data_IF_097208139147
#
_entry.id   IF_097208139147
#
_cell.length_a   1.000
_cell.length_b   1.000
_cell.length_c   1.000
_cell.angle_alpha   90.00
_cell.angle_beta   90.00
_cell.angle_gamma   90.00
#
_symmetry.space_group_name_H-M   'P 1'
#
loop_
_entity.id
_entity.type
_entity.pdbx_description
1 polymer ?
#
# COMPACT_ATOMS: atom_id res chain seq x y z
N UNK A 1 -23.75 -32.08 -57.19
CA UNK A 1 -23.97 -32.67 -55.90
C UNK A 1 -22.68 -32.49 -55.23
N UNK A 2 -22.02 -32.14 -54.44
CA UNK A 2 -21.40 -32.42 -53.21
C UNK A 2 -20.38 -33.33 -52.94
N UNK A 3 -19.07 -32.66 -52.84
CA UNK A 3 -18.11 -33.17 -52.88
C UNK A 3 -17.94 -33.74 -51.31
N UNK A 4 -17.39 -34.97 -50.71
CA UNK A 4 -17.10 -35.33 -49.40
C UNK A 4 -15.28 -35.78 -49.40
N UNK A 5 -14.59 -35.15 -48.64
CA UNK A 5 -13.28 -35.71 -48.50
C UNK A 5 -13.19 -35.80 -47.18
N UNK A 6 -12.75 -36.55 -46.57
CA UNK A 6 -12.46 -36.79 -44.90
C UNK A 6 -11.52 -36.22 -44.37
N UNK A 7 -11.61 -35.24 -42.94
CA UNK A 7 -11.00 -34.65 -42.40
C UNK A 7 -11.21 -35.51 -40.98
N UNK A 8 -10.33 -36.26 -40.20
CA UNK A 8 -10.34 -36.39 -38.77
C UNK A 8 -9.23 -35.36 -38.29
N UNK A 9 -8.73 -35.38 -36.92
CA UNK A 9 -9.41 -35.99 -35.49
C UNK A 9 -9.33 -34.63 -34.74
N UNK A 10 -10.46 -34.33 -33.78
CA UNK A 10 -10.59 -33.57 -32.67
C UNK A 10 -10.28 -34.24 -31.61
N UNK A 11 -9.16 -33.28 -30.86
CA UNK A 11 -8.27 -33.37 -29.56
C UNK A 11 -9.46 -33.15 -28.57
N UNK A 12 -9.64 -34.03 -27.92
CA UNK A 12 -10.36 -33.78 -26.37
C UNK A 12 -10.11 -32.38 -25.66
N UNK A 13 -10.88 -31.53 -25.47
CA UNK A 13 -10.66 -30.27 -24.66
C UNK A 13 -11.59 -30.81 -23.15
N UNK A 14 -10.94 -31.02 -22.32
CA UNK A 14 -11.11 -30.71 -20.90
C UNK A 14 -12.30 -29.89 -20.94
N UNK A 15 -13.49 -30.58 -20.24
CA UNK A 15 -14.56 -30.03 -19.56
C UNK A 15 -14.19 -29.17 -18.30
N UNK A 16 -14.60 -27.74 -18.77
CA UNK A 16 -14.24 -26.26 -17.15
C UNK A 16 -15.73 -27.26 -16.75
N UNK A 17 -16.02 -27.81 -15.59
CA UNK A 17 -17.01 -27.87 -14.67
C UNK A 17 -17.87 -26.94 -14.27
N UNK A 18 -19.10 -26.54 -14.71
CA UNK A 18 -20.16 -25.80 -14.56
C UNK A 18 -20.84 -25.73 -13.08
N UNK A 19 -20.82 -26.22 -12.06
CA UNK A 19 -20.55 -26.24 -10.75
C UNK A 19 -20.68 -24.55 -9.97
N UNK A 20 -19.84 -23.66 -9.95
CA UNK A 20 -19.93 -22.58 -9.24
C UNK A 20 -20.31 -21.55 -10.28
N UNK A 21 -21.50 -21.59 -10.74
CA UNK A 21 -21.84 -20.75 -11.37
C UNK A 21 -23.28 -20.38 -10.13
N UNK A 22 -24.03 -20.83 -9.37
CA UNK A 22 -25.05 -20.45 -8.53
C UNK A 22 -25.23 -19.73 -7.27
N UNK A 23 -24.05 -19.42 -7.37
CA UNK A 23 -24.29 -18.30 -5.72
C UNK A 23 -23.58 -17.14 -5.87
N UNK A 24 -24.23 -16.36 -7.25
CA UNK A 24 -23.61 -15.39 -7.20
C UNK A 24 -24.89 -14.40 -6.82
N UNK A 25 -24.76 -13.41 -5.39
CA UNK A 25 -25.39 -13.01 -4.72
C UNK A 25 -25.22 -11.47 -6.14
N UNK A 26 -26.23 -11.34 -6.18
CA UNK A 26 -26.94 -10.13 -6.77
C UNK A 26 -25.68 -8.76 -6.52
N UNK A 27 -24.64 -8.07 -6.79
CA UNK A 27 -23.94 -7.24 -6.72
C UNK A 27 -23.60 -6.54 -7.93
N UNK A 28 -24.01 -5.24 -7.95
CA UNK A 28 -23.62 -4.48 -9.29
C UNK A 28 -22.28 -4.94 -9.90
N UNK A 29 -22.11 -4.55 -11.24
CA UNK A 29 -21.49 -5.34 -12.30
C UNK A 29 -20.33 -4.48 -11.93
N UNK A 30 -19.86 -3.27 -11.19
CA UNK A 30 -18.50 -2.73 -10.75
C UNK A 30 -17.69 -3.17 -9.49
N UNK A 31 -18.80 -3.88 -8.79
CA UNK A 31 -18.42 -4.45 -7.33
C UNK A 31 -17.49 -6.11 -7.51
N UNK A 32 -18.39 -6.83 -8.24
CA UNK A 32 -18.03 -8.22 -9.18
C UNK A 32 -16.37 -8.11 -9.84
N UNK A 33 -16.36 -6.82 -10.52
CA UNK A 33 -14.91 -6.53 -11.12
C UNK A 33 -13.94 -6.36 -9.96
N UNK A 34 -14.15 -5.45 -8.96
CA UNK A 34 -13.31 -5.30 -7.75
C UNK A 34 -13.11 -6.76 -7.09
N UNK A 35 -14.06 -7.19 -6.87
CA UNK A 35 -13.94 -8.72 -6.31
C UNK A 35 -13.35 -9.90 -6.97
N UNK A 36 -13.72 -10.34 -8.34
CA UNK A 36 -12.92 -10.83 -8.94
C UNK A 36 -11.09 -10.25 -9.17
N UNK A 37 -10.94 -9.03 -9.24
CA UNK A 37 -9.88 -8.42 -9.09
C UNK A 37 -8.70 -8.85 -8.08
N UNK A 38 -9.25 -8.70 -6.99
CA UNK A 38 -9.29 -8.94 -5.50
C UNK A 38 -9.19 -10.38 -5.13
N UNK A 39 -9.72 -11.25 -5.69
CA UNK A 39 -9.66 -12.83 -5.69
C UNK A 39 -8.06 -13.41 -6.64
N UNK A 40 -8.19 -12.93 -8.02
CA UNK A 40 -6.83 -12.58 -8.52
C UNK A 40 -5.86 -12.27 -7.71
N UNK A 41 -6.05 -11.13 -7.03
CA UNK A 41 -4.54 -10.63 -6.33
C UNK A 41 -4.51 -11.54 -5.49
N UNK A 42 -5.02 -12.41 -4.18
CA UNK A 42 -5.30 -13.05 -3.71
C UNK A 42 -4.24 -14.54 -4.43
N UNK A 43 -4.59 -14.90 -5.68
CA UNK A 43 -3.62 -15.75 -5.82
C UNK A 43 -2.37 -15.35 -6.27
N UNK A 44 -2.15 -14.36 -6.71
CA UNK A 44 -0.87 -13.94 -7.05
C UNK A 44 -0.01 -13.72 -6.00
N UNK A 45 -0.77 -13.05 -4.78
CA UNK A 45 -0.29 -13.22 -3.51
C UNK A 45 0.27 -14.50 -2.99
N UNK A 46 -0.71 -15.94 -3.44
CA UNK A 46 -0.09 -16.92 -2.80
C UNK A 46 1.24 -17.50 -3.77
N UNK A 47 1.24 -17.36 -4.75
CA UNK A 47 2.04 -17.85 -5.89
C UNK A 47 3.35 -16.76 -5.04
N UNK A 48 3.38 -15.37 -5.31
CA UNK A 48 4.71 -14.74 -4.83
C UNK A 48 4.97 -15.36 -3.71
N UNK A 49 4.54 -15.50 -2.52
CA UNK A 49 4.74 -16.09 -1.04
C UNK A 49 5.37 -17.65 -1.56
N UNK A 50 4.82 -18.42 -2.17
CA UNK A 50 5.95 -19.71 -2.26
C UNK A 50 6.60 -19.66 -3.04
N UNK A 51 7.29 -18.67 -4.01
CA UNK A 51 8.38 -18.63 -4.76
C UNK A 51 9.24 -17.89 -4.11
N UNK A 52 8.96 -16.76 -3.13
CA UNK A 52 9.30 -16.05 -2.33
C UNK A 52 10.08 -17.63 -1.23
N UNK A 53 9.61 -18.02 -0.85
CA UNK A 53 10.15 -19.18 0.33
C UNK A 53 11.13 -20.01 -0.11
N UNK A 54 10.79 -20.67 -1.89
CA UNK A 54 11.09 -21.88 -2.49
C UNK A 54 12.46 -21.99 -2.57
N UNK A 55 12.96 -20.36 -3.18
CA UNK A 55 14.41 -20.18 -3.70
C UNK A 55 15.16 -18.53 -3.40
N UNK A 56 15.73 -18.51 -1.83
CA UNK A 56 15.36 -17.13 -1.30
C UNK A 56 16.88 -16.38 -1.95
N UNK A 57 17.96 -16.82 -2.80
CA UNK A 57 18.80 -16.24 -3.07
C UNK A 57 19.21 -15.66 -4.41
N UNK A 58 19.99 -14.75 -4.47
CA UNK A 58 19.79 -13.67 -5.37
C UNK A 58 19.65 -12.47 -6.01
N UNK A 59 18.35 -11.85 -4.98
CA UNK A 59 17.75 -10.90 -4.98
C UNK A 59 18.01 -9.60 -4.76
N UNK A 60 19.16 -9.40 -3.81
CA UNK A 60 19.46 -8.06 -2.95
C UNK A 60 20.31 -7.47 -3.52
N UNK A 61 20.99 -7.42 -4.46
CA UNK A 61 21.26 -6.27 -5.43
C UNK A 61 20.47 -5.35 -5.77
N UNK A 62 19.19 -6.07 -6.38
CA UNK A 62 17.88 -5.37 -7.15
C UNK A 62 17.51 -4.80 -6.48
N UNK A 63 17.19 -5.62 -5.01
CA UNK A 63 16.25 -5.07 -4.10
C UNK A 63 16.78 -3.28 -3.53
N UNK A 64 18.31 -3.56 -3.37
CA UNK A 64 19.13 -2.70 -3.04
C UNK A 64 18.73 -1.39 -4.19
N UNK A 65 18.83 -1.54 -5.07
CA UNK A 65 19.22 -0.62 -6.52
C UNK A 65 17.30 0.30 -6.29
N UNK A 66 16.74 -0.78 -5.93
CA UNK A 66 15.11 0.14 -6.33
C UNK A 66 15.05 0.64 -4.72
N UNK A 67 15.50 0.77 -3.64
CA UNK A 67 15.56 0.84 -2.48
C UNK A 67 16.02 2.76 -2.50
N UNK A 68 17.14 2.48 -3.40
CA UNK A 68 17.72 3.88 -3.30
C UNK A 68 17.16 4.83 -4.35
N UNK A 69 16.20 4.09 -5.40
CA UNK A 69 15.46 4.67 -6.53
C UNK A 69 14.52 5.16 -5.84
N UNK A 70 13.61 4.84 -5.07
CA UNK A 70 12.59 5.25 -3.94
C UNK A 70 13.14 5.81 -2.87
N UNK A 71 14.31 5.79 -2.58
CA UNK A 71 14.40 6.94 -1.27
C UNK A 71 14.55 8.57 -2.00
N UNK A 72 15.22 8.52 -3.69
CA UNK A 72 15.46 9.53 -4.53
C UNK A 72 14.16 9.87 -4.47
N UNK A 73 13.23 9.69 -5.11
CA UNK A 73 12.01 10.15 -5.50
C UNK A 73 10.56 10.20 -4.70
N UNK A 74 10.84 9.59 -3.54
CA UNK A 74 9.35 9.17 -2.70
C UNK A 74 9.50 9.72 -1.62
N UNK A 75 10.58 10.25 -0.97
CA UNK A 75 10.66 11.24 0.30
C UNK A 75 10.37 12.38 0.62
N UNK A 76 10.20 13.14 -0.69
CA UNK A 76 9.86 14.54 -0.59
C UNK A 76 8.26 14.36 -0.79
N UNK A 77 7.64 13.50 -1.69
CA UNK A 77 6.53 13.77 -1.61
C UNK A 77 5.76 12.95 -0.44
N UNK A 78 6.48 12.14 0.42
CA UNK A 78 6.10 11.99 1.73
C UNK A 78 6.24 12.48 3.03
N UNK A 79 7.25 13.17 2.72
CA UNK A 79 7.58 14.49 4.02
C UNK A 79 6.42 15.62 3.72
N UNK A 80 6.22 15.80 2.81
CA UNK A 80 5.23 17.00 2.39
C UNK A 80 3.84 16.56 2.64
N UNK A 81 3.42 15.25 2.09
CA UNK A 81 2.32 15.33 2.47
C UNK A 81 1.49 14.85 4.21
N UNK A 82 2.65 14.01 4.54
CA UNK A 82 2.62 13.76 5.97
C UNK A 82 2.74 15.17 6.96
N UNK A 83 3.77 16.20 6.50
CA UNK A 83 3.68 17.52 7.12
C UNK A 83 3.02 18.09 7.33
N UNK A 84 2.39 18.33 5.86
CA UNK A 84 1.04 19.62 5.30
C UNK A 84 -0.64 18.78 6.21
N UNK A 85 -0.66 17.80 6.33
CA UNK A 85 -1.70 16.74 6.86
C UNK A 85 -1.89 17.03 8.40
N UNK A 86 -0.58 17.21 8.98
CA UNK A 86 -0.64 16.85 10.53
C UNK A 86 -0.28 18.44 10.97
N UNK A 87 0.22 19.61 10.00
CA UNK A 87 0.30 20.91 10.52
C UNK A 87 -1.23 21.13 10.57
N UNK A 88 -2.05 20.74 9.64
CA UNK A 88 -3.49 21.28 9.73
C UNK A 88 -4.24 20.41 10.88
N UNK A 89 -4.16 19.55 11.21
CA UNK A 89 -4.91 18.81 12.05
C UNK A 89 -4.19 19.25 13.54
N UNK A 90 -2.95 19.76 13.55
CA UNK A 90 -2.48 19.92 14.56
C UNK A 90 -3.46 21.96 14.69
N UNK A 91 -3.11 22.60 14.18
CA UNK A 91 -4.11 23.58 14.21
C UNK A 91 -5.76 23.47 14.35
N UNK A 92 -6.59 22.85 13.71
CA UNK A 92 -7.68 22.36 13.94
C UNK A 92 -8.17 21.83 15.46
N UNK A 93 -6.78 21.01 15.64
CA UNK A 93 -7.23 20.42 17.36
C UNK A 93 -6.96 21.87 18.37
N UNK A 94 -5.74 22.46 18.48
CA UNK A 94 -5.59 24.16 18.97
C UNK A 94 -6.61 24.32 18.96
N UNK A 95 -7.66 24.92 17.95
CA UNK A 95 -8.67 25.99 17.83
C UNK A 95 -9.62 25.21 18.87
N UNK A 96 -10.00 24.04 18.80
CA UNK A 96 -10.80 23.41 19.26
C UNK A 96 -10.40 22.73 20.55
N UNK A 97 -9.07 22.80 21.42
CA UNK A 97 -8.89 22.52 22.49
C UNK A 97 -8.39 23.82 23.20
N UNK A 98 -8.34 25.06 22.56
CA UNK A 98 -8.71 26.55 23.05
C UNK A 98 -9.56 26.46 23.53
N UNK A 99 -10.92 26.58 22.64
CA UNK A 99 -12.54 26.61 23.38
C UNK A 99 -13.13 26.03 24.43
N UNK A 100 -12.06 25.10 24.87
CA UNK A 100 -12.48 23.49 25.85
C UNK A 100 -11.60 23.98 27.51
N UNK A 101 -10.79 25.24 27.18
CA UNK A 101 -9.53 25.42 28.35
C UNK A 101 -8.31 24.49 27.93
N UNK A 102 -8.40 23.62 27.52
CA UNK A 102 -7.56 22.20 27.65
C UNK A 102 -6.35 22.22 27.14
N UNK A 103 -5.62 23.64 26.15
CA UNK A 103 -4.54 23.93 25.33
C UNK A 103 -3.51 22.54 25.64
N UNK A 104 -3.33 22.33 27.10
CA UNK A 104 -2.15 21.29 27.71
C UNK A 104 -2.11 19.86 26.95
N UNK A 105 -3.37 19.49 26.90
CA UNK A 105 -4.26 18.26 26.16
C UNK A 105 -3.20 18.39 24.74
N UNK A 106 -2.93 19.09 23.92
CA UNK A 106 -2.20 18.91 22.40
C UNK A 106 -1.78 17.88 22.00
N UNK A 107 -0.82 17.68 22.77
CA UNK A 107 0.37 16.79 22.98
C UNK A 107 -0.60 15.18 22.23
N UNK A 108 -1.56 14.74 23.57
CA UNK A 108 -2.15 13.67 23.66
C UNK A 108 -3.11 13.10 22.39
N UNK A 109 -3.83 15.03 22.11
CA UNK A 109 -4.63 14.62 20.89
C UNK A 109 -4.06 14.06 18.93
N UNK A 110 -2.94 14.35 19.51
CA UNK A 110 -1.43 14.19 18.26
C UNK A 110 -0.84 13.13 18.43
N UNK A 111 -0.76 12.45 19.54
CA UNK A 111 -0.70 10.90 19.26
C UNK A 111 -1.48 10.08 18.68
N UNK A 112 -2.44 10.33 19.11
CA UNK A 112 -3.75 9.68 18.52
C UNK A 112 -4.01 9.92 17.17
N UNK A 113 -3.87 10.79 16.64
CA UNK A 113 -4.62 11.39 15.21
C UNK A 113 -3.27 11.41 13.95
N UNK A 114 -1.83 11.63 14.36
CA UNK A 114 -0.61 12.48 13.87
C UNK A 114 -0.25 10.47 13.53
N UNK A 115 0.29 9.80 14.67
CA UNK A 115 0.97 8.64 14.60
C UNK A 115 0.59 7.84 14.47
N UNK A 116 -0.40 7.33 14.99
CA UNK A 116 -1.57 6.36 14.52
C UNK A 116 -2.30 5.33 13.47
N UNK A 117 -2.62 7.50 13.17
CA UNK A 117 -3.55 7.19 11.99
C UNK A 117 -2.70 8.06 10.70
N UNK A 118 -2.31 9.31 10.78
CA UNK A 118 -2.41 10.25 9.03
C UNK A 118 -0.92 9.50 8.60
N UNK A 119 0.15 9.33 9.62
CA UNK A 119 1.51 8.70 9.22
C UNK A 119 1.46 7.94 8.31
N UNK A 120 0.94 6.43 8.45
CA UNK A 120 0.93 5.38 7.92
C UNK A 120 0.07 5.49 6.63
N UNK A 121 -1.20 6.28 6.92
CA UNK A 121 -2.26 6.69 5.56
C UNK A 121 -1.59 7.33 4.55
N UNK A 122 -1.08 8.54 4.80
CA UNK A 122 -0.41 9.51 4.12
C UNK A 122 0.46 9.01 3.44
N UNK A 123 2.21 8.18 4.16
CA UNK A 123 3.01 7.46 3.52
C UNK A 123 2.40 6.09 2.44
N UNK A 124 1.52 5.79 3.03
CA UNK A 124 0.88 4.62 2.24
C UNK A 124 0.54 5.69 0.39
N UNK A 125 -0.14 6.15 0.82
CA UNK A 125 -0.89 6.43 -0.43
C UNK A 125 0.21 7.35 -1.23
N UNK A 126 1.45 8.00 -0.58
CA UNK A 126 2.12 8.74 -1.36
C UNK A 126 3.03 7.63 -2.27
N UNK A 127 3.42 6.28 -1.23
CA UNK A 127 4.39 5.31 -2.15
C UNK A 127 3.45 4.43 -3.00
N UNK A 128 1.95 4.73 -2.91
CA UNK A 128 1.43 3.79 -3.85
C UNK A 128 1.18 4.84 -5.32
N UNK A 129 0.87 6.23 -4.94
CA UNK A 129 0.76 7.36 -6.14
C UNK A 129 2.41 7.47 -6.78
N UNK A 130 3.39 7.40 -5.81
CA UNK A 130 4.49 7.04 -6.80
C UNK A 130 5.38 5.97 -7.29
N UNK A 131 5.38 4.97 -6.38
CA UNK A 131 6.19 3.72 -6.36
C UNK A 131 5.23 3.02 -7.23
N UNK A 132 3.78 3.41 -7.00
CA UNK A 132 3.45 1.81 -7.55
C UNK A 132 3.19 2.00 -8.35
N UNK A 133 2.83 3.55 -9.12
CA UNK A 133 2.59 4.05 -10.67
C UNK A 133 3.97 3.72 -11.44
N UNK A 134 4.87 3.59 -10.76
CA UNK A 134 6.41 3.61 -11.60
C UNK A 134 6.54 1.66 -11.91
N UNK A 135 6.08 0.81 -10.65
CA UNK A 135 6.08 -0.40 -10.79
C UNK A 135 4.95 -0.82 -12.19
N UNK A 136 4.03 -0.42 -11.78
CA UNK A 136 2.99 -0.56 -12.89
C UNK A 136 3.50 -0.29 -14.22
N UNK A 137 3.86 0.73 -14.28
CA UNK A 137 4.31 1.27 -16.01
C UNK A 137 5.47 0.54 -16.21
N UNK A 138 6.37 -0.05 -15.58
CA UNK A 138 7.77 -0.73 -16.53
C UNK A 138 7.60 -2.11 -16.02
N UNK A 139 6.60 -2.58 -15.35
CA UNK A 139 5.87 -4.41 -15.97
C UNK A 139 5.08 -3.92 -17.18
N UNK A 140 4.35 -2.84 -17.62
CA UNK A 140 3.25 -2.83 -18.15
C UNK A 140 3.67 -2.54 -19.54
N UNK A 141 5.08 -1.87 -19.58
CA UNK A 141 6.05 -1.53 -20.41
C UNK A 141 6.80 -2.95 -21.03
N UNK A 142 7.50 -3.77 -20.09
CA UNK A 142 8.09 -4.61 -20.47
C UNK A 142 6.80 -5.26 -21.39
N UNK A 143 5.66 -5.78 -20.41
CA UNK A 143 4.80 -6.65 -21.34
C UNK A 143 4.38 -6.22 -22.65
N UNK A 144 4.26 -5.28 -23.18
CA UNK A 144 3.63 -4.62 -24.37
C UNK A 144 4.99 -4.80 -25.48
N UNK A 145 6.06 -4.85 -24.65
CA UNK A 145 7.38 -5.10 -25.83
C UNK A 145 7.68 -6.69 -25.91
N UNK A 146 6.81 -7.55 -25.47
CA UNK A 146 6.83 -9.07 -25.42
C UNK A 146 8.20 -9.63 -24.44
N UNK A 147 8.64 -8.93 -23.71
CA UNK A 147 10.21 -8.83 -22.70
C UNK A 147 9.45 -10.05 -22.14
N UNK A 148 8.40 -10.03 -21.15
CA UNK A 148 7.96 -10.99 -20.34
C UNK A 148 7.95 -12.49 -20.68
N UNK A 149 6.85 -12.43 -22.07
CA UNK A 149 7.06 -13.18 -22.76
C UNK A 149 8.53 -14.37 -23.46
N UNK A 150 9.20 -13.10 -23.43
CA UNK A 150 10.69 -13.81 -23.98
C UNK A 150 11.15 -14.29 -22.54
N UNK A 151 11.05 -13.97 -21.66
CA UNK A 151 11.42 -14.81 -20.41
C UNK A 151 11.03 -16.07 -20.04
N UNK A 152 9.92 -15.86 -20.16
CA UNK A 152 9.60 -17.27 -20.19
C UNK A 152 9.64 -18.77 -20.91
N UNK A 153 10.18 -18.01 -22.37
CA UNK A 153 10.86 -19.23 -23.41
C UNK A 153 11.94 -19.67 -23.21
N UNK A 154 13.03 -18.22 -22.20
CA UNK A 154 13.83 -18.88 -21.90
C UNK A 154 14.27 -19.55 -20.50
N UNK A 155 12.66 -20.28 -19.87
CA UNK A 155 12.75 -20.79 -18.43
C UNK A 155 13.41 -19.82 -17.03
N UNK A 156 13.23 -18.75 -17.61
CA UNK A 156 13.16 -17.40 -16.61
C UNK A 156 11.85 -17.28 -16.04
N UNK A 157 11.95 -17.33 -14.89
CA UNK A 157 10.42 -16.80 -13.95
C UNK A 157 10.45 -15.62 -13.82
N UNK A 158 9.72 -14.48 -14.75
CA UNK A 158 9.88 -13.24 -14.68
C UNK A 158 9.01 -12.77 -13.36
N UNK A 159 7.82 -13.74 -12.43
CA UNK A 159 7.34 -13.46 -11.05
C UNK A 159 8.84 -12.87 -9.91
N UNK A 160 10.10 -14.06 -10.25
CA UNK A 160 10.87 -14.34 -9.34
C UNK A 160 11.74 -12.91 -9.30
N UNK A 161 12.61 -12.77 -10.71
CA UNK A 161 13.41 -11.92 -11.20
C UNK A 161 12.70 -10.10 -11.43
N UNK A 162 11.33 -10.14 -11.35
CA UNK A 162 11.16 -8.81 -11.67
C UNK A 162 10.55 -8.36 -10.47
N UNK A 163 9.67 -9.14 -10.21
CA UNK A 163 7.96 -8.70 -9.34
C UNK A 163 8.81 -8.62 -7.60
N UNK A 164 9.53 -10.20 -7.53
CA UNK A 164 9.96 -10.09 -6.04
C UNK A 164 10.44 -8.87 -5.38
N UNK A 165 11.75 -8.47 -5.80
CA UNK A 165 12.53 -7.67 -5.34
C UNK A 165 12.14 -6.12 -5.31
N UNK A 166 11.28 -5.82 -6.40
CA UNK A 166 10.38 -4.68 -5.87
C UNK A 166 9.15 -4.31 -4.64
N UNK A 167 8.55 -6.13 -4.54
CA UNK A 167 7.63 -6.17 -3.61
C UNK A 167 8.36 -6.09 -1.91
N UNK A 168 9.80 -6.54 -1.94
CA UNK A 168 10.26 -6.26 -1.00
C UNK A 168 10.82 -5.14 -0.54
N UNK A 169 11.04 -4.48 -1.77
CA UNK A 169 11.49 -2.94 -1.40
C UNK A 169 10.51 -1.86 -0.70
N UNK A 170 9.58 -1.87 -1.89
CA UNK A 170 8.50 -1.23 -1.37
C UNK A 170 7.86 -1.50 -0.18
N UNK A 171 7.74 -2.84 0.27
CA UNK A 171 7.10 -2.90 1.57
C UNK A 171 8.43 -2.88 2.90
N UNK A 172 9.47 -2.79 2.72
CA UNK A 172 10.59 -2.64 3.33
C UNK A 172 10.79 -0.98 3.23
N UNK A 173 11.07 -0.51 2.41
CA UNK A 173 10.86 1.39 2.00
C UNK A 173 9.66 1.99 2.89
N UNK A 174 8.34 1.45 2.42
CA UNK A 174 7.11 2.15 3.04
C UNK A 174 7.15 2.21 4.90
N UNK A 175 7.52 1.10 5.02
CA UNK A 175 7.99 1.05 6.98
C UNK A 175 8.94 2.17 7.37
N UNK A 176 10.36 1.98 6.39
CA UNK A 176 11.14 3.42 6.45
C UNK A 176 10.72 4.66 6.65
N UNK A 177 9.70 4.79 5.52
CA UNK A 177 9.25 6.25 5.45
C UNK A 177 8.32 6.80 6.46
N UNK A 178 7.45 5.40 7.01
CA UNK A 178 6.96 5.59 7.99
C UNK A 178 6.99 6.32 9.12
N UNK A 179 8.17 5.75 9.46
CA UNK A 179 8.91 6.08 10.94
C UNK A 179 9.39 7.27 10.89
N UNK A 180 9.75 7.67 9.28
CA UNK A 180 10.53 9.22 9.08
C UNK A 180 9.35 10.34 9.18
N UNK A 181 8.17 9.75 8.33
CA UNK A 181 6.99 10.47 8.75
C UNK A 181 6.26 10.93 9.59
N UNK A 182 6.36 9.88 11.19
CA UNK A 182 6.21 9.89 12.21
C UNK A 182 7.06 11.41 13.09
N UNK A 183 8.06 11.36 12.86
CA UNK A 183 9.03 12.20 13.07
C UNK A 183 8.87 13.79 12.83
N UNK A 184 8.36 14.06 11.37
CA UNK A 184 8.24 14.72 10.44
C UNK A 184 6.69 15.40 11.30
N UNK A 185 5.69 14.52 11.34
CA UNK A 185 4.40 14.55 12.17
C UNK A 185 4.65 15.04 13.01
N UNK A 186 4.92 14.93 14.17
CA UNK A 186 5.11 15.19 15.28
C UNK A 186 6.57 16.99 15.18
N UNK A 187 7.07 17.00 14.62
CA UNK A 187 7.73 18.26 14.26
C UNK A 187 6.45 19.34 13.62
N UNK A 188 5.69 18.93 12.50
CA UNK A 188 4.96 19.91 12.17
C UNK A 188 3.77 19.83 12.98
N UNK A 189 3.46 19.19 14.15
CA UNK A 189 2.34 19.48 14.89
C UNK A 189 3.03 20.67 16.01
N UNK A 190 4.09 20.47 16.51
CA UNK A 190 5.28 21.27 17.57
C UNK A 190 4.80 22.23 16.75
N UNK A 191 5.25 23.17 15.43
CA UNK A 191 5.28 24.21 14.51
C UNK A 191 3.59 24.54 14.92
N UNK A 192 2.81 24.16 14.54
CA UNK A 192 1.44 24.59 14.58
C UNK A 192 0.72 25.13 16.13
N UNK A 193 1.22 24.09 16.93
CA UNK A 193 1.28 24.46 18.31
C UNK A 193 1.66 25.23 19.13
N UNK A 194 2.91 25.78 18.66
CA UNK A 194 4.10 26.62 19.33
C UNK A 194 4.01 28.19 18.71
N UNK A 195 4.06 28.24 17.30
CA UNK A 195 4.02 29.55 16.20
C UNK A 195 2.50 30.18 16.14
N UNK A 196 1.58 29.12 16.41
CA UNK A 196 0.02 29.82 16.37
C UNK A 196 -0.74 29.36 17.21
N UNK A 197 -0.08 28.76 18.36
CA UNK A 197 -1.50 28.38 19.26
C UNK A 197 -0.34 28.88 20.92
N UNK A 198 0.76 29.49 20.40
CA UNK A 198 1.50 30.20 22.08
C UNK A 198 1.37 29.71 23.16
N UNK A 199 1.56 28.01 22.54
CA UNK A 199 1.86 26.97 23.68
C UNK A 199 3.39 26.48 23.85
N UNK A 200 3.86 26.56 25.08
CA UNK A 200 5.45 26.03 24.99
C UNK A 200 5.42 24.43 24.72
N UNK A 201 6.62 24.78 23.91
CA UNK A 201 7.37 23.43 23.29
C UNK A 201 7.11 22.08 24.45
N UNK A 202 7.91 23.23 25.66
CA UNK A 202 8.49 22.06 26.48
C UNK A 202 6.84 21.20 27.21
N UNK A 203 6.19 22.45 27.44
CA UNK A 203 4.66 21.39 27.66
C UNK A 203 4.30 20.31 26.70
N UNK A 204 4.16 20.55 25.04
CA UNK A 204 3.71 19.94 24.47
C UNK A 204 4.77 18.84 24.01
N UNK A 205 6.25 19.02 24.39
CA UNK A 205 6.95 17.29 24.07
C UNK A 205 6.77 16.35 25.66
N UNK A 206 6.57 16.89 26.51
CA UNK A 206 6.56 15.84 28.14
C UNK A 206 4.73 15.12 28.05
N UNK A 207 4.07 16.01 27.22
CA UNK A 207 2.71 15.56 27.11
C UNK A 207 2.57 14.19 26.19
N UNK A 208 3.71 14.94 24.80
CA UNK A 208 3.44 13.67 23.79
C UNK A 208 4.21 12.44 24.46
N UNK A 209 5.65 12.78 24.99
CA UNK A 209 6.28 11.11 25.49
C UNK A 209 5.70 11.08 26.48
N UNK A 210 4.87 11.38 27.44
CA UNK A 210 4.16 10.52 28.58
C UNK A 210 2.64 9.73 27.87
N UNK A 211 2.23 10.27 26.35
CA UNK A 211 0.90 9.56 25.88
C UNK A 211 1.15 8.51 24.86
N UNK A 212 2.71 8.47 24.09
CA UNK A 212 3.27 7.63 22.92
C UNK A 212 3.50 6.31 23.87
N UNK A 213 3.14 5.32 23.53
CA UNK A 213 3.02 3.96 23.85
C UNK A 213 3.75 2.92 23.13
N UNK A 214 4.25 2.03 23.46
CA UNK A 214 5.66 1.01 22.76
C UNK A 214 4.23 0.30 21.68
N UNK A 215 3.04 0.10 21.87
CA UNK A 215 2.01 -0.70 20.95
C UNK A 215 1.66 0.03 19.76
N UNK A 216 1.76 1.67 20.32
CA UNK A 216 1.72 2.38 19.26
C UNK A 216 2.74 2.41 17.82
N UNK A 217 4.16 2.81 18.41
CA UNK A 217 5.50 2.39 17.19
C UNK A 217 4.89 1.36 16.65
N UNK A 218 5.14 0.01 17.31
CA UNK A 218 4.58 -0.90 16.97
C UNK A 218 3.74 -1.45 15.82
N UNK A 219 2.54 -1.15 16.30
CA UNK A 219 0.97 -1.01 15.72
C UNK A 219 1.56 -0.09 13.93
N UNK A 220 2.06 0.80 14.11
CA UNK A 220 2.20 1.54 13.12
C UNK A 220 2.98 0.89 11.87
N UNK A 221 4.54 0.61 12.43
CA UNK A 221 5.32 -0.25 11.92
C UNK A 221 4.47 -1.36 11.08
N UNK A 222 3.64 -2.38 12.25
CA UNK A 222 3.37 -3.21 11.23
C UNK A 222 2.17 -3.02 10.42
N UNK A 223 1.03 -2.15 10.53
CA UNK A 223 0.17 -1.28 9.25
C UNK A 223 1.02 -1.23 8.43
N UNK A 224 1.84 -0.47 8.30
CA UNK A 224 3.01 0.41 7.23
C UNK A 224 3.65 -1.00 6.18
N UNK A 225 3.81 -1.83 7.07
CA UNK A 225 4.32 -3.28 5.98
C UNK A 225 3.54 -3.91 5.84
N UNK A 226 2.11 -3.96 6.04
CA UNK A 226 0.99 -4.75 5.54
C UNK A 226 0.30 -3.82 4.44
N UNK A 227 0.62 -2.22 4.17
CA UNK A 227 0.45 -1.60 3.51
C UNK A 227 1.53 -1.55 1.96
N UNK A 228 2.63 -1.51 2.16
CA UNK A 228 3.74 -1.63 1.41
C UNK A 228 3.40 -2.81 0.52
N UNK A 229 3.12 -3.98 0.99
CA UNK A 229 3.78 -5.35 1.11
C UNK A 229 1.65 -5.78 -0.14
N UNK A 230 0.90 -5.08 0.41
CA UNK A 230 -0.41 -5.23 -0.97
C UNK A 230 -0.23 -4.14 -1.62
N UNK A 231 -0.03 -2.91 -1.76
CA UNK A 231 0.70 -2.30 -2.72
C UNK A 231 1.50 -2.62 -3.59
N UNK A 232 2.43 -3.16 -3.23
CA UNK A 232 3.72 -4.03 -4.54
C UNK A 232 2.60 -5.26 -5.12
N UNK A 233 1.62 -5.79 -4.41
CA UNK A 233 1.22 -7.16 -5.08
C UNK A 233 0.19 -6.56 -5.90
N UNK A 234 -0.81 -5.50 -6.05
CA UNK A 234 -1.71 -4.99 -6.96
C UNK A 234 -0.93 -4.41 -7.84
N UNK A 235 0.04 -3.53 -7.79
CA UNK A 235 0.68 -3.06 -9.00
C UNK A 235 1.23 -3.85 -10.07
N UNK A 236 2.02 -4.90 -9.39
CA UNK A 236 2.73 -5.57 -9.92
C UNK A 236 1.25 -6.72 -10.76
N UNK A 237 0.39 -6.87 -10.04
CA UNK A 237 -0.42 -7.83 -11.15
C UNK A 237 -1.28 -6.65 -11.94
N UNK A 238 -1.27 -5.93 -11.98
CA UNK A 238 -1.98 -4.70 -13.07
C UNK A 238 -1.01 -4.48 -14.19
N UNK A 239 0.65 -4.56 -13.57
CA UNK A 239 1.37 -4.15 -14.76
C UNK A 239 1.21 -5.50 -15.41
N UNK A 240 1.94 -6.79 -15.04
CA UNK A 240 1.89 -7.70 -15.66
C UNK A 240 0.64 -8.52 -16.81
N UNK A 241 -0.41 -7.91 -16.29
CA UNK A 241 -1.90 -7.91 -16.93
C UNK A 241 -2.21 -6.71 -17.89
N UNK A 242 -1.53 -6.22 -18.42
CA UNK A 242 -1.86 -4.68 -19.48
C UNK A 242 -1.81 -5.46 -20.88
N UNK A 243 -2.74 -4.63 -21.48
CA UNK A 243 -3.27 -4.90 -22.59
C UNK A 243 -3.60 -3.83 -23.01
N UNK A 244 -3.36 -3.89 -24.81
CA UNK A 244 -3.56 -2.76 -25.10
C UNK A 244 -2.69 -1.53 -25.90
N UNK A 245 -1.40 -2.12 -25.82
CA UNK A 245 -0.49 -1.09 -26.11
C UNK A 245 -0.21 -0.22 -25.56
N UNK A 246 0.53 0.98 -25.47
CA UNK A 246 0.76 2.32 -24.75
C UNK A 246 -0.09 3.10 -23.87
N UNK A 247 -1.20 2.88 -24.62
CA UNK A 247 -3.13 3.70 -23.83
C UNK A 247 -3.23 2.45 -22.71
N UNK A 248 -3.32 1.11 -22.91
CA UNK A 248 -3.20 0.41 -22.33
C UNK A 248 -2.92 0.15 -20.82
N UNK A 249 -1.27 0.31 -21.19
CA UNK A 249 -0.32 0.42 -19.89
C UNK A 249 -0.87 1.72 -18.71
N UNK A 250 -1.18 3.07 -19.81
CA UNK A 250 -2.08 3.98 -18.59
C UNK A 250 -2.95 3.33 -18.20
N UNK A 251 -4.11 3.07 -18.67
CA UNK A 251 -5.22 2.52 -18.05
C UNK A 251 -4.73 1.39 -17.03
N UNK A 252 -4.26 0.42 -16.99
CA UNK A 252 -3.46 -0.18 -15.59
C UNK A 252 -3.09 0.41 -14.78
N UNK A 253 -2.12 1.29 -14.80
CA UNK A 253 -1.80 2.45 -13.86
C UNK A 253 -3.07 3.17 -13.26
N UNK A 254 -3.90 3.80 -13.62
CA UNK A 254 -4.64 4.41 -13.39
C UNK A 254 -5.65 3.08 -12.22
N UNK A 255 -5.95 2.16 -13.02
CA UNK A 255 -6.59 0.83 -11.86
C UNK A 255 -5.90 0.31 -10.80
N UNK A 256 -4.35 0.67 -11.04
CA UNK A 256 -3.53 -0.10 -10.10
C UNK A 256 -3.88 0.96 -8.67
N UNK A 257 -3.49 2.63 -8.96
CA UNK A 257 -3.67 3.08 -8.00
C UNK A 257 -4.88 3.37 -7.66
N UNK A 258 -6.03 3.08 -8.22
CA UNK A 258 -7.46 3.12 -7.53
C UNK A 258 -7.80 2.24 -6.33
N UNK A 259 -7.31 0.61 -6.70
CA UNK A 259 -7.21 -0.09 -5.88
C UNK A 259 -6.27 -0.10 -4.79
N UNK A 260 -5.40 0.52 -5.02
CA UNK A 260 -4.26 0.67 -3.76
C UNK A 260 -4.86 1.88 -2.68
N UNK A 261 -5.35 2.51 -3.38
CA UNK A 261 -5.83 3.88 -2.39
C UNK A 261 -7.06 2.93 -1.64
N UNK A 262 -7.98 2.46 -2.06
CA UNK A 262 -8.90 1.41 -1.40
C UNK A 262 -8.79 0.49 -0.37
N UNK A 263 -7.17 -0.12 -0.70
CA UNK A 263 -6.63 -1.35 -0.20
C UNK A 263 -6.02 -0.49 1.38
N UNK A 264 -5.65 0.20 0.96
CA UNK A 264 -5.01 1.51 2.19
C UNK A 264 -5.83 1.64 3.09
N UNK A 265 -6.89 2.18 2.66
CA UNK A 265 -8.08 2.44 3.79
C UNK A 265 -8.59 1.13 4.46
N UNK A 266 -9.01 0.13 3.13
CA UNK A 266 -9.29 -1.41 4.00
C UNK A 266 -8.97 -1.66 5.33
N UNK A 267 -7.16 -2.08 4.88
CA UNK A 267 -6.11 -2.46 5.69
C UNK A 267 -5.82 -1.45 7.13
N UNK A 268 -5.84 -0.09 6.75
CA UNK A 268 -5.80 0.97 7.53
C UNK A 268 -6.99 0.73 8.78
N UNK A 269 -8.24 0.92 8.24
CA UNK A 269 -9.20 0.53 9.19
C UNK A 269 -9.46 -0.60 9.73
N UNK A 270 -8.84 -2.15 9.42
CA UNK A 270 -8.90 -3.09 9.95
C UNK A 270 -7.97 -3.49 10.82
N UNK A 271 -6.65 -3.00 10.81
CA UNK A 271 -5.39 -2.65 11.71
C UNK A 271 -5.16 -2.13 12.55
N UNK A 272 -6.41 -1.03 12.51
CA UNK A 272 -6.66 0.32 13.32
C UNK A 272 -7.67 -1.15 14.39
N UNK A 273 -8.93 -1.52 13.92
CA UNK A 273 -9.46 -1.98 14.97
C UNK A 273 -9.06 -3.34 15.58
N UNK A 274 -8.29 -3.98 15.10
CA UNK A 274 -7.76 -5.21 15.29
C UNK A 274 -6.71 -4.35 16.56
N UNK A 275 -5.80 -3.44 16.23
CA UNK A 275 -5.11 -2.69 17.35
C UNK A 275 -5.42 -2.22 18.68
N UNK A 276 -6.83 -2.04 18.73
CA UNK A 276 -7.70 -1.28 19.50
C UNK A 276 -8.44 -2.42 20.41
N UNK A 277 -9.03 -3.33 19.86
CA UNK A 277 -9.57 -4.51 19.94
C UNK A 277 -9.01 -5.22 20.73
N UNK A 278 -7.17 -5.78 20.18
CA UNK A 278 -6.65 -6.50 21.04
C UNK A 278 -5.90 -5.59 22.96
N UNK A 279 -5.82 -4.36 22.43
CA UNK A 279 -5.81 -3.32 23.51
C UNK A 279 -6.28 -2.33 24.11
N UNK A 280 -7.47 -2.93 24.94
CA UNK A 280 -8.71 -2.12 24.82
C UNK A 280 -7.99 -0.54 25.86
N UNK A 281 -6.82 -0.99 26.66
CA UNK A 281 -6.70 -0.15 27.65
C UNK A 281 -5.83 0.94 26.73
N UNK A 282 -5.79 1.37 25.41
CA UNK A 282 -5.62 2.41 24.53
C UNK A 282 -6.81 3.26 24.83
N UNK A 283 -7.65 2.21 25.04
CA UNK A 283 -8.91 3.25 24.71
C UNK A 283 -9.43 4.16 26.22
N UNK A 284 -8.84 3.97 27.19
CA UNK A 284 -9.29 4.12 28.45
C UNK A 284 -7.78 5.05 29.25
N UNK A 285 -8.57 6.41 29.01
CA UNK A 285 -7.03 7.49 29.31
C UNK A 285 -6.91 7.04 30.42
N UNK A 286 -5.50 7.65 31.26
CA UNK A 286 -5.16 8.08 32.46
C UNK A 286 -4.80 9.74 32.31
#
# INVERSE_FOLDING_TARGET
MTHQVAAGPSRHRPRSSPAVTNVMIKFPPSLQRVIVDVGQSGQLLAQLVSTAVRQPRGYWAETRDEMYAMLRFCWLSCTLAVGGFCFLIGNYAYNILTLLGAQNRLGTVFVFASAREISPFCTGMAVAGVMGTALTADLGARRIREELDAMKVLGLDAMRVLVLPRVIAITVMTAAFNIVGVAVGVAMAMISGTVIGDTSAGSFFSVFLSNVTVPDLVGTVVKTVLIGFFIGIVCAQKGLNARGGPEGVGRAVNEAVVLCFAAVWVINFVANAVLLGLNPEMLVNR
#
